data_IF_993031883112
#
_entry.id   IF_993031883112
#
_cell.length_a   1.000
_cell.length_b   1.000
_cell.length_c   1.000
_cell.angle_alpha   90.00
_cell.angle_beta   90.00
_cell.angle_gamma   90.00
#
_symmetry.space_group_name_H-M   'P 1'
#
loop_
_entity.id
_entity.type
_entity.pdbx_description
1 polymer ?
#
# COMPACT_ATOMS: atom_id res chain seq x y z
N UNK A 1 22.64 7.57 3.01
CA UNK A 1 21.85 7.07 1.17
C UNK A 1 20.91 6.68 1.07
N UNK A 2 19.98 7.57 0.17
CA UNK A 2 18.21 7.56 -0.12
C UNK A 2 18.26 7.95 -0.81
N UNK A 3 18.64 8.68 -1.63
CA UNK A 3 17.69 10.26 -2.41
C UNK A 3 17.85 9.82 -4.17
N UNK A 4 18.69 8.55 -4.42
CA UNK A 4 18.94 8.33 -5.69
C UNK A 4 18.61 7.12 -6.53
N UNK A 5 17.67 6.54 -5.36
CA UNK A 5 17.40 5.19 -5.85
C UNK A 5 15.73 5.37 -6.38
N UNK A 6 15.12 4.66 -7.03
CA UNK A 6 13.92 5.06 -8.33
C UNK A 6 12.53 4.61 -6.84
N UNK A 7 11.56 5.15 -7.43
CA UNK A 7 10.29 5.30 -5.99
C UNK A 7 10.20 3.29 -6.15
N UNK A 8 10.37 2.96 -6.86
CA UNK A 8 9.94 1.14 -6.90
C UNK A 8 11.03 0.53 -6.22
N UNK A 9 12.23 1.14 -5.95
CA UNK A 9 13.49 0.40 -5.54
C UNK A 9 13.06 0.01 -3.64
N UNK A 10 12.76 2.21 -4.01
CA UNK A 10 12.47 2.57 -2.26
C UNK A 10 11.71 2.27 -1.54
N UNK A 11 10.36 1.53 -2.49
CA UNK A 11 9.39 0.59 -2.26
C UNK A 11 9.75 -0.82 -1.85
N UNK A 12 10.55 -1.37 -2.56
CA UNK A 12 11.07 -2.73 -2.33
C UNK A 12 12.06 -2.81 -0.91
N UNK A 13 12.79 -1.36 -1.31
CA UNK A 13 13.37 -1.39 0.25
C UNK A 13 12.42 -1.08 1.30
N UNK A 14 11.77 -0.88 1.63
CA UNK A 14 10.71 -0.37 2.73
C UNK A 14 9.92 -1.77 2.41
N UNK A 15 9.33 -2.45 1.93
CA UNK A 15 8.58 -3.97 2.07
C UNK A 15 9.54 -4.64 3.05
N UNK A 16 10.62 -4.48 2.23
CA UNK A 16 11.29 -5.76 2.76
C UNK A 16 11.58 -5.60 4.30
N UNK A 17 12.17 -4.38 4.33
CA UNK A 17 12.48 -3.76 6.18
C UNK A 17 10.99 -4.30 7.01
N UNK A 18 9.82 -4.17 6.43
CA UNK A 18 8.62 -4.33 7.39
C UNK A 18 8.65 -5.83 7.36
N UNK A 19 9.18 -6.50 6.58
CA UNK A 19 8.77 -7.69 6.28
C UNK A 19 9.84 -8.55 7.52
N UNK A 20 11.17 -8.08 7.60
CA UNK A 20 12.08 -8.64 8.24
C UNK A 20 11.64 -8.67 9.74
N UNK A 21 11.08 -6.92 9.78
CA UNK A 21 11.18 -6.86 11.07
C UNK A 21 9.30 -7.51 11.86
N UNK A 22 8.87 -7.91 11.21
CA UNK A 22 8.06 -8.50 11.61
C UNK A 22 8.09 -10.55 11.85
N UNK A 23 8.73 -10.55 10.62
CA UNK A 23 9.77 -12.15 10.93
C UNK A 23 11.15 -11.90 12.15
N UNK A 24 11.61 -10.81 12.50
CA UNK A 24 12.13 -11.00 13.41
C UNK A 24 11.83 -11.63 14.70
N UNK A 25 12.30 -12.84 15.25
CA UNK A 25 11.67 -13.51 16.48
C UNK A 25 11.73 -12.93 17.88
N UNK A 26 12.45 -11.94 18.22
CA UNK A 26 13.21 -10.95 19.30
C UNK A 26 11.96 -9.62 19.01
N UNK A 27 11.89 -9.26 17.98
CA UNK A 27 10.56 -8.12 18.18
C UNK A 27 9.16 -8.31 18.32
N UNK A 28 8.95 -8.89 19.80
CA UNK A 28 7.89 -8.66 20.55
C UNK A 28 6.87 -8.10 20.27
N UNK A 29 7.23 -6.73 19.96
CA UNK A 29 6.57 -5.30 19.62
C UNK A 29 5.69 -5.54 18.76
N UNK A 30 5.77 -6.16 17.85
CA UNK A 30 4.45 -6.44 16.62
C UNK A 30 3.86 -7.38 16.80
N UNK A 31 4.34 -8.77 17.55
CA UNK A 31 3.19 -9.69 18.20
C UNK A 31 1.84 -8.95 19.04
N UNK A 32 2.23 -8.19 19.50
CA UNK A 32 1.67 -7.33 20.59
C UNK A 32 0.74 -6.63 19.64
N UNK A 33 1.48 -5.96 18.92
CA UNK A 33 0.64 -5.02 17.86
C UNK A 33 -0.30 -5.74 16.85
N UNK A 34 -0.11 -7.10 16.25
CA UNK A 34 -0.59 -7.68 15.20
C UNK A 34 -2.06 -8.34 16.26
N UNK A 35 -2.12 -8.85 17.19
CA UNK A 35 -2.66 -8.95 18.51
C UNK A 35 -3.78 -8.14 18.78
N UNK A 36 -3.27 -6.94 19.11
CA UNK A 36 -4.15 -5.32 19.16
C UNK A 36 -5.30 -4.80 18.05
N UNK A 37 -4.30 -5.32 16.75
CA UNK A 37 -4.69 -4.72 15.73
C UNK A 37 -6.38 -5.68 15.19
N UNK A 38 -6.16 -7.10 15.30
CA UNK A 38 -6.87 -8.27 15.06
C UNK A 38 -8.35 -8.16 16.64
N UNK A 39 -8.07 -7.86 17.69
CA UNK A 39 -8.83 -7.25 19.04
C UNK A 39 -8.68 -6.41 19.08
N UNK A 40 -9.11 -5.13 19.18
CA UNK A 40 -8.81 -3.86 19.76
C UNK A 40 -9.33 -3.91 21.07
N UNK A 41 -8.26 -3.52 21.89
CA UNK A 41 -8.37 -3.48 23.34
C UNK A 41 -7.99 -1.65 24.13
N UNK A 42 -7.10 -0.71 23.14
CA UNK A 42 -7.31 0.38 23.35
C UNK A 42 -5.51 0.52 24.26
N UNK A 43 -5.69 -0.79 24.54
CA UNK A 43 -4.23 -0.62 25.56
C UNK A 43 -2.66 -0.69 24.93
N UNK A 44 -2.68 -0.23 23.21
CA UNK A 44 -1.51 -0.13 22.49
C UNK A 44 -2.02 0.67 21.63
N UNK A 45 -2.85 1.73 22.14
CA UNK A 45 -3.05 2.82 21.00
C UNK A 45 -2.12 3.73 20.37
N UNK A 46 -1.30 4.28 21.90
CA UNK A 46 -0.28 5.13 21.54
C UNK A 46 1.41 4.38 21.05
N UNK A 47 1.45 3.07 21.25
CA UNK A 47 2.58 2.38 20.61
C UNK A 47 2.11 2.34 19.13
N UNK A 48 0.97 1.71 18.71
CA UNK A 48 0.77 1.56 17.02
C UNK A 48 1.19 3.30 16.51
N UNK A 49 0.75 4.35 17.29
CA UNK A 49 0.52 5.56 16.39
C UNK A 49 2.49 5.75 16.39
N UNK A 50 2.84 5.51 17.39
CA UNK A 50 4.38 6.02 17.14
C UNK A 50 5.14 4.74 16.71
N UNK A 51 4.54 3.71 16.10
CA UNK A 51 5.24 2.62 15.48
C UNK A 51 5.10 2.02 14.25
N UNK A 52 3.50 2.19 14.09
CA UNK A 52 2.82 1.73 12.63
C UNK A 52 2.66 3.39 12.10
N UNK A 53 2.61 4.50 12.85
CA UNK A 53 1.82 5.89 12.18
C UNK A 53 3.46 6.36 11.00
N UNK A 54 4.65 6.09 11.72
CA UNK A 54 5.65 6.59 11.02
C UNK A 54 5.77 5.84 9.58
N UNK A 55 5.53 4.41 9.65
CA UNK A 55 5.56 3.61 8.63
C UNK A 55 4.65 3.76 7.80
N UNK A 56 3.17 4.20 7.95
CA UNK A 56 1.91 4.31 7.13
C UNK A 56 2.39 5.53 6.31
N UNK A 57 2.96 6.83 6.66
CA UNK A 57 3.05 8.09 6.56
C UNK A 57 4.09 8.17 5.71
N UNK A 58 5.44 7.16 5.56
CA UNK A 58 6.50 6.67 4.76
C UNK A 58 6.10 6.01 3.29
N UNK A 59 4.56 4.76 3.53
CA UNK A 59 4.40 4.22 2.51
C UNK A 59 3.61 5.13 1.78
N UNK A 60 2.50 5.93 2.63
CA UNK A 60 1.46 6.72 1.73
C UNK A 60 2.29 7.85 0.58
N UNK A 61 2.95 8.33 1.41
CA UNK A 61 3.88 9.05 0.32
C UNK A 61 4.70 8.80 -0.94
N UNK A 62 5.57 7.68 -0.84
CA UNK A 62 5.87 6.72 -1.89
C UNK A 62 4.80 6.21 -2.60
N UNK A 63 3.41 5.74 -2.31
CA UNK A 63 2.29 5.88 -2.94
C UNK A 63 1.76 6.57 -3.75
N UNK A 64 2.08 7.83 -2.95
CA UNK A 64 1.41 8.94 -4.24
C UNK A 64 2.55 9.11 -4.96
N UNK A 65 3.94 9.28 -4.96
CA UNK A 65 4.64 9.44 -5.52
C UNK A 65 5.08 8.56 -7.05
N UNK A 66 4.23 7.28 -6.90
CA UNK A 66 4.11 6.01 -7.81
C UNK A 66 2.49 6.19 -8.12
N UNK A 67 1.71 6.60 -7.80
CA UNK A 67 0.37 7.00 -8.23
C UNK A 67 0.53 8.40 -9.25
N UNK A 68 1.13 9.39 -9.02
CA UNK A 68 1.05 10.75 -9.48
C UNK A 68 0.07 11.37 -8.99
N UNK A 69 -0.02 12.57 -10.04
CA UNK A 69 -0.84 13.70 -9.32
C UNK A 69 -2.49 13.62 -9.47
N UNK A 70 -3.07 12.36 -10.33
CA UNK A 70 -3.98 12.69 -10.86
C UNK A 70 -4.92 12.03 -9.89
N UNK A 71 -4.41 11.14 -8.75
CA UNK A 71 -4.86 10.25 -8.14
C UNK A 71 -5.51 10.96 -7.16
N UNK A 72 -7.11 10.76 -6.73
CA UNK A 72 -7.43 11.13 -5.17
C UNK A 72 -6.45 10.48 -4.24
N UNK A 73 -6.73 11.12 -2.95
CA UNK A 73 -6.55 10.81 -1.98
C UNK A 73 -6.26 9.39 -0.89
N UNK A 74 -7.60 9.53 -1.77
CA UNK A 74 -8.55 8.37 -1.08
C UNK A 74 -7.54 7.21 -1.47
N UNK A 75 -7.55 7.13 -3.21
CA UNK A 75 -6.56 6.32 -3.56
C UNK A 75 -5.14 5.27 -3.42
N UNK A 76 -4.25 6.34 -2.89
CA UNK A 76 -3.02 6.83 -2.52
C UNK A 76 -3.48 5.72 -0.76
N UNK A 77 -4.39 6.22 -0.12
CA UNK A 77 -4.97 5.84 1.23
C UNK A 77 -5.19 4.05 1.12
N UNK A 78 -6.02 3.68 0.37
CA UNK A 78 -6.50 2.39 0.08
C UNK A 78 -4.95 1.57 -0.39
N UNK A 79 -4.39 2.15 -1.34
CA UNK A 79 -2.96 1.38 -1.99
C UNK A 79 -2.12 1.26 -0.58
N UNK A 80 -1.93 2.23 0.35
CA UNK A 80 -0.58 1.89 1.78
C UNK A 80 -1.04 0.96 2.47
N UNK A 81 -2.97 1.06 2.86
CA UNK A 81 -2.94 -0.01 3.90
C UNK A 81 -2.86 -1.50 3.00
N UNK A 82 -3.58 -1.18 1.46
CA UNK A 82 -3.18 -3.18 0.90
C UNK A 82 -1.62 -3.20 0.84
N UNK A 83 -0.55 -2.84 0.85
CA UNK A 83 0.36 -2.90 1.00
C UNK A 83 0.93 -3.32 2.68
N UNK A 84 0.57 -2.74 3.55
CA UNK A 84 0.65 -3.03 4.73
C UNK A 84 -0.05 -4.09 5.37
N UNK A 85 -1.20 -4.22 4.86
CA UNK A 85 -2.08 -5.80 5.24
C UNK A 85 -1.52 -6.98 4.54
N UNK A 86 -0.73 -6.93 3.36
CA UNK A 86 -0.18 -7.87 3.25
C UNK A 86 1.26 -8.27 3.86
N UNK A 87 1.84 -7.08 4.35
CA UNK A 87 3.02 -7.53 5.35
C UNK A 87 2.76 -7.95 6.25
N UNK A 88 1.54 -7.62 7.12
CA UNK A 88 0.91 -7.84 8.51
C UNK A 88 0.40 -9.34 8.18
N UNK A 89 0.51 -9.93 7.27
CA UNK A 89 -0.64 -11.28 7.25
C UNK A 89 -0.06 -12.48 8.54
N UNK A 90 -0.90 -13.18 9.08
CA UNK A 90 -0.67 -14.47 9.87
C UNK A 90 0.31 -15.17 9.13
N UNK A 91 0.19 -15.33 8.01
CA UNK A 91 0.84 -16.41 6.95
C UNK A 91 2.70 -15.45 7.43
N UNK A 92 2.99 -14.60 6.95
CA UNK A 92 4.05 -13.86 6.77
C UNK A 92 4.38 -14.27 8.21
N UNK A 93 3.77 -13.42 9.34
CA UNK A 93 4.43 -13.26 10.82
C UNK A 93 5.06 -14.67 11.48
N UNK A 94 4.41 -15.60 10.65
CA UNK A 94 4.73 -17.45 11.33
C UNK A 94 5.14 -17.70 12.62
N UNK A 95 3.62 -16.78 13.41
CA UNK A 95 3.39 -16.67 14.71
C UNK A 95 2.34 -16.38 14.89
N UNK A 96 1.31 -17.37 15.67
CA UNK A 96 -0.07 -17.12 16.31
C UNK A 96 -1.20 -17.92 15.61
N UNK A 97 -1.50 -18.30 14.73
CA UNK A 97 -2.20 -19.48 14.49
C UNK A 97 -1.40 -21.37 15.11
N UNK A 98 -0.73 -20.98 15.90
CA UNK A 98 -0.07 -22.18 16.61
C UNK A 98 0.69 -23.14 15.54
N UNK A 99 1.79 -23.36 16.22
CA UNK A 99 2.33 -24.72 16.24
C UNK A 99 1.51 -25.40 17.73
N UNK A 100 0.36 -25.10 18.18
CA UNK A 100 -0.28 -25.82 18.91
C UNK A 100 -1.53 -26.19 18.68
N UNK A 101 -1.65 -25.71 16.62
CA UNK A 101 -2.73 -26.21 15.93
C UNK A 101 -1.66 -27.03 14.79
N UNK A 102 -0.74 -27.35 14.78
CA UNK A 102 0.05 -28.63 14.11
C UNK A 102 -0.33 -29.57 13.55
N UNK A 103 -1.51 -29.44 13.13
CA UNK A 103 -2.29 -30.35 12.58
C UNK A 103 -2.25 -29.74 10.92
N UNK A 104 -1.76 -30.35 9.63
CA UNK A 104 -1.65 -30.19 8.65
C UNK A 104 -2.58 -28.87 7.87
N UNK A 105 -3.52 -28.61 8.93
CA UNK A 105 -4.21 -27.73 7.99
C UNK A 105 -4.02 -26.09 8.17
N UNK A 106 -3.33 -25.44 9.02
CA UNK A 106 -2.67 -24.45 9.11
C UNK A 106 -2.31 -23.95 7.99
N UNK A 107 -2.41 -22.43 8.08
CA UNK A 107 -2.47 -21.38 6.68
C UNK A 107 -0.72 -21.79 6.91
N UNK A 108 -0.31 -22.03 5.53
CA UNK A 108 1.12 -22.52 5.28
C UNK A 108 2.19 -21.10 5.13
N UNK A 109 3.55 -20.93 5.81
CA UNK A 109 4.08 -20.02 6.42
C UNK A 109 5.26 -19.98 4.90
N UNK A 110 5.77 -18.20 5.09
CA UNK A 110 6.39 -17.53 4.52
C UNK A 110 7.98 -17.69 4.61
N UNK A 111 8.37 -18.73 3.87
CA UNK A 111 10.01 -19.52 4.20
C UNK A 111 11.21 -18.51 3.97
N UNK A 112 10.64 -17.89 2.56
CA UNK A 112 11.24 -17.07 1.57
C UNK A 112 10.54 -15.59 2.11
N UNK A 113 11.43 -14.84 2.44
CA UNK A 113 10.77 -13.31 2.71
C UNK A 113 11.35 -12.56 1.86
N UNK A 114 12.66 -12.82 1.18
CA UNK A 114 12.96 -11.68 -0.04
C UNK A 114 12.25 -11.92 -1.28
N UNK A 115 11.72 -13.36 -1.40
CA UNK A 115 10.94 -13.87 -2.39
C UNK A 115 9.81 -12.91 -2.52
N UNK A 116 8.95 -12.93 -1.10
CA UNK A 116 7.86 -12.36 -0.56
C UNK A 116 8.08 -11.15 -0.68
N UNK A 117 8.56 -10.17 0.02
CA UNK A 117 9.18 -8.97 -0.67
C UNK A 117 8.65 -8.91 -2.19
N UNK A 118 9.35 -9.37 -3.23
CA UNK A 118 9.30 -9.38 -4.50
C UNK A 118 8.19 -9.33 -4.97
N UNK A 119 7.26 -10.31 -4.27
CA UNK A 119 6.04 -10.79 -4.94
C UNK A 119 4.89 -9.34 -4.31
N UNK A 120 4.75 -9.27 -3.29
CA UNK A 120 4.69 -7.77 -2.93
C UNK A 120 4.32 -6.39 -3.52
N UNK A 121 5.88 -6.72 -3.80
CA UNK A 121 6.38 -5.03 -4.70
C UNK A 121 5.84 -4.91 -6.18
N UNK A 122 6.11 -6.18 -6.89
CA UNK A 122 4.88 -6.92 -8.10
C UNK A 122 3.89 -6.48 -8.01
N UNK A 123 3.00 -6.90 -6.98
CA UNK A 123 1.97 -6.99 -7.01
C UNK A 123 1.17 -5.62 -6.85
N UNK A 124 2.27 -5.02 -6.19
CA UNK A 124 1.45 -3.50 -5.46
C UNK A 124 1.89 -2.59 -7.03
N UNK A 125 3.28 -2.62 -7.31
CA UNK A 125 3.23 -1.81 -8.53
C UNK A 125 2.77 -2.25 -9.76
N UNK A 126 1.68 -3.34 -9.77
CA UNK A 126 1.02 -3.80 -11.12
C UNK A 126 -0.55 -2.93 -10.74
N UNK A 127 -0.80 -2.89 -9.00
CA UNK A 127 -2.34 -2.37 -9.09
C UNK A 127 -1.72 -0.79 -9.04
N UNK A 128 -0.85 -0.49 -8.54
CA UNK A 128 -0.82 1.38 -8.95
C UNK A 128 -0.42 1.83 -9.76
N UNK A 129 0.02 1.02 -10.88
CA UNK A 129 0.08 1.30 -12.21
C UNK A 129 -1.65 0.77 -13.05
N UNK A 130 -2.28 0.32 -12.72
CA UNK A 130 -3.61 -0.08 -13.39
C UNK A 130 -4.60 0.87 -12.67
N UNK A 131 -4.43 1.39 -11.43
CA UNK A 131 -5.32 2.54 -10.88
C UNK A 131 -5.01 4.06 -11.32
N UNK A 132 -3.55 4.08 -11.74
CA UNK A 132 -3.00 5.64 -12.32
C UNK A 132 -3.55 5.59 -14.20
N UNK A 133 -3.49 4.46 -14.45
CA UNK A 133 -4.28 4.60 -16.07
C UNK A 133 -5.53 4.20 -15.81
N UNK A 134 -6.32 4.00 -15.60
CA UNK A 134 -7.68 4.53 -15.30
C UNK A 134 -8.32 5.51 -14.95
N UNK A 135 -7.41 5.72 -13.97
CA UNK A 135 -7.78 8.01 -13.56
C UNK A 135 -7.30 8.38 -14.79
N UNK A 136 -5.89 8.84 -15.37
CA UNK A 136 -5.72 9.17 -16.30
C UNK A 136 -7.04 8.61 -17.54
N UNK A 137 -7.16 8.07 -17.98
CA UNK A 137 -7.99 7.55 -19.24
C UNK A 137 -9.06 8.10 -19.39
N UNK A 138 -9.94 8.19 -17.57
CA UNK A 138 -11.18 9.06 -17.44
C UNK A 138 -11.46 10.69 -17.54
N UNK A 139 -9.90 10.91 -17.01
CA UNK A 139 -9.82 12.07 -17.61
C UNK A 139 -9.54 12.78 -19.06
N UNK A 140 -8.89 12.07 -20.25
CA UNK A 140 -8.61 12.17 -21.17
C UNK A 140 -10.22 12.30 -22.08
N UNK A 141 -11.09 10.84 -21.56
CA UNK A 141 -12.47 10.87 -22.06
C UNK A 141 -13.43 12.35 -21.93
N UNK A 142 -13.17 12.62 -20.57
CA UNK A 142 -14.02 14.00 -19.97
C UNK A 142 -13.38 15.48 -20.18
N UNK A 143 -11.88 15.08 -20.98
CA UNK A 143 -11.80 16.05 -22.05
C UNK A 143 -12.14 16.17 -23.46
N UNK A 144 -12.10 15.31 -24.04
CA UNK A 144 -13.13 14.57 -25.43
C UNK A 144 -14.28 14.84 -25.72
N UNK A 145 -15.40 15.13 -24.14
CA UNK A 145 -16.07 15.59 -24.15
C UNK A 145 -16.75 16.90 -24.06
N UNK A 146 -16.33 17.87 -24.09
CA UNK A 146 -16.58 19.14 -23.75
C UNK A 146 -17.15 19.26 -25.55
N UNK A 147 -18.52 20.20 -25.72
CA UNK A 147 -18.79 20.58 -27.24
C UNK A 147 -18.17 21.58 -27.25
N UNK A 148 -17.46 21.75 -28.27
CA UNK A 148 -16.69 23.23 -29.14
C UNK A 148 -17.91 24.31 -29.19
N UNK A 149 -18.03 24.92 -28.75
CA UNK A 149 -19.42 26.24 -29.11
C UNK A 149 -18.39 27.19 -29.39
N UNK A 150 -17.97 26.98 -30.97
CA UNK A 150 -17.47 28.00 -31.51
C UNK A 150 -18.50 27.87 -33.10
N UNK A 151 -18.89 28.85 -33.62
CA UNK A 151 -19.62 29.36 -34.73
C UNK A 151 -20.42 29.27 -34.80
N UNK A 152 -21.42 30.05 -35.27
CA UNK A 152 -20.81 31.39 -36.35
C UNK A 152 -22.15 32.81 -36.31
N UNK A 153 -21.91 34.37 -36.22
CA UNK A 153 -22.40 35.25 -37.05
C UNK A 153 -23.76 35.63 -37.35
N UNK A 154 -24.04 36.68 -36.94
CA UNK A 154 -24.52 38.00 -37.82
C UNK A 154 -25.41 38.14 -38.32
N UNK A 155 -25.33 39.86 -37.76
CA UNK A 155 -25.98 40.66 -38.88
C UNK A 155 -27.41 41.32 -38.42
N UNK A 156 -27.35 42.89 -38.24
CA UNK A 156 -28.11 43.95 -38.46
C UNK A 156 -29.45 43.97 -38.82
N UNK A 157 -30.02 45.30 -38.60
CA UNK A 157 -31.46 45.63 -38.87
C UNK A 157 -32.47 45.48 -38.19
N UNK A 158 -33.71 46.39 -37.81
CA UNK A 158 -33.44 47.85 -38.11
C UNK A 158 -34.14 48.10 -36.54
#
# INVERSE_FOLDING_TARGET
MGDNASPEERLRGQVTAILRRIADENNREFLFMQREMANPTGLLEEVLREEIGPLQQRTAGLVRELLGPLVPEQGAKFCELSIISQCMNPIVAGRGLGKRNAGQDGPPAIDDMEAYADHVVKFSLAGIQALRKEIEGQGKVSKRRKPSTALKNGGRRS
#
